data_IF_663689035814
#
_entry.id   IF_663689035814
#
_cell.length_a   1.000
_cell.length_b   1.000
_cell.length_c   1.000
_cell.angle_alpha   90.00
_cell.angle_beta   90.00
_cell.angle_gamma   90.00
#
_symmetry.space_group_name_H-M   'P 1'
#
loop_
_entity.id
_entity.type
_entity.pdbx_description
1 polymer ?
#
# COMPACT_ATOMS: atom_id res chain seq x y z
N UNK A 1 15.35 0.17 -2.05
CA UNK A 1 13.95 0.72 -1.97
C UNK A 1 13.27 0.31 -3.33
N UNK A 2 12.48 -1.09 -3.13
CA UNK A 2 11.86 -1.09 -4.58
C UNK A 2 10.29 -0.14 -4.95
N UNK A 3 9.61 -0.60 -5.92
CA UNK A 3 8.59 -0.21 -6.30
C UNK A 3 7.11 -0.20 -5.38
N UNK A 4 6.14 0.68 -5.42
CA UNK A 4 4.90 0.70 -4.26
C UNK A 4 3.66 0.38 -5.40
N UNK A 5 2.90 -0.14 -4.92
CA UNK A 5 1.78 -0.81 -5.29
C UNK A 5 0.23 0.17 -4.76
N UNK A 6 -0.70 0.32 -5.20
CA UNK A 6 -1.79 0.91 -4.76
C UNK A 6 -3.01 0.10 -5.01
N UNK A 7 -3.09 -0.86 -4.81
CA UNK A 7 -4.78 -1.57 -4.91
C UNK A 7 -5.74 -1.21 -3.97
N UNK A 8 -7.07 -0.80 -5.00
CA UNK A 8 -7.98 -0.27 -4.36
C UNK A 8 -9.14 -1.30 -4.38
N UNK A 9 -9.80 -1.19 -3.21
CA UNK A 9 -11.02 -2.01 -2.44
C UNK A 9 -12.01 -1.69 -3.37
N UNK A 10 -13.17 -1.99 -3.54
CA UNK A 10 -14.72 -1.92 -3.96
C UNK A 10 -15.36 -2.01 -2.57
N UNK A 11 -14.77 -0.69 -1.59
CA UNK A 11 -15.01 -0.63 -0.14
C UNK A 11 -14.82 0.69 -0.28
N UNK A 12 -15.65 1.22 0.06
CA UNK A 12 -16.67 3.10 -0.18
C UNK A 12 -17.02 3.29 1.19
N UNK A 13 -16.52 4.30 1.51
CA UNK A 13 -17.08 5.74 2.75
C UNK A 13 -18.56 6.63 2.46
N UNK A 14 -19.13 7.13 3.98
CA UNK A 14 -20.30 7.45 3.29
C UNK A 14 -19.91 8.80 2.52
N UNK A 15 -18.54 9.29 2.44
CA UNK A 15 -18.22 10.14 1.37
C UNK A 15 -18.32 9.95 0.18
N UNK A 16 -17.87 8.78 -0.30
CA UNK A 16 -17.34 8.22 -1.52
C UNK A 16 -15.74 8.73 -2.05
N UNK A 17 -15.20 8.36 -0.87
CA UNK A 17 -14.16 7.78 -1.19
C UNK A 17 -13.91 5.86 -1.01
N UNK A 18 -12.65 5.91 -1.86
CA UNK A 18 -12.39 4.26 -1.85
C UNK A 18 -11.23 3.87 -1.04
N UNK A 19 -11.57 2.85 -0.63
CA UNK A 19 -10.39 2.37 0.40
C UNK A 19 -9.10 1.95 -0.69
N UNK A 20 -8.07 2.06 -0.27
CA UNK A 20 -7.05 1.17 -0.84
C UNK A 20 -5.76 1.41 -0.35
N UNK A 21 -5.10 0.19 -0.05
CA UNK A 21 -4.12 -0.76 0.59
C UNK A 21 -2.79 -0.54 0.03
N UNK A 22 -1.80 0.14 0.44
CA UNK A 22 -0.33 0.71 -0.24
C UNK A 22 0.24 -0.53 0.29
N UNK A 23 1.43 -1.14 -0.45
CA UNK A 23 2.09 -2.04 -0.05
C UNK A 23 3.92 -1.79 -1.18
N UNK A 24 4.53 -1.04 -0.41
CA UNK A 24 5.53 -0.34 -0.21
C UNK A 24 6.36 -1.51 -0.27
N UNK A 25 8.02 -1.01 -1.12
CA UNK A 25 9.37 -1.69 -1.24
C UNK A 25 9.38 -3.47 -1.68
N UNK A 26 8.23 -3.49 -3.11
CA UNK A 26 8.03 -4.64 -3.28
C UNK A 26 8.85 -4.29 -4.82
N UNK A 27 8.73 -5.79 -5.14
CA UNK A 27 9.02 -6.24 -6.61
C UNK A 27 7.69 -7.13 -7.58
N UNK A 28 6.93 -5.81 -8.34
CA UNK A 28 5.49 -6.15 -8.70
C UNK A 28 6.30 -7.64 -9.83
N UNK A 29 4.95 -8.69 -9.59
CA UNK A 29 5.23 -10.01 -10.80
C UNK A 29 4.99 -9.35 -11.98
N UNK A 30 5.65 -10.25 -12.77
CA UNK A 30 5.10 -9.83 -14.14
C UNK A 30 3.60 -9.83 -15.08
N UNK A 31 3.56 -8.72 -15.77
CA UNK A 31 1.76 -8.99 -15.87
C UNK A 31 0.73 -8.53 -14.41
N UNK A 32 1.63 -7.73 -13.32
CA UNK A 32 1.27 -6.25 -12.74
C UNK A 32 1.13 -5.27 -13.32
N UNK A 33 0.16 -4.89 -13.78
CA UNK A 33 0.13 -3.22 -14.49
C UNK A 33 -1.55 -2.51 -13.55
N UNK A 34 -1.30 -1.38 -13.82
CA UNK A 34 -2.34 -0.30 -13.56
C UNK A 34 -3.65 -0.90 -14.16
N UNK A 35 -4.74 -1.05 -13.58
CA UNK A 35 -6.22 -1.47 -13.99
C UNK A 35 -6.04 -3.09 -14.16
N UNK A 36 -5.48 -4.04 -13.26
CA UNK A 36 -5.09 -5.38 -13.35
C UNK A 36 -6.43 -5.87 -12.14
N UNK A 37 -7.25 -6.41 -12.19
CA UNK A 37 -8.01 -6.98 -11.29
C UNK A 37 -7.16 -8.27 -10.39
N UNK A 38 -7.21 -8.14 -9.06
CA UNK A 38 -6.82 -9.25 -8.31
C UNK A 38 -7.84 -9.82 -7.48
N UNK A 39 -7.72 -11.27 -6.98
CA UNK A 39 -8.53 -12.04 -6.05
C UNK A 39 -7.60 -12.22 -4.60
N UNK A 40 -8.83 -12.18 -3.64
CA UNK A 40 -7.57 -12.28 -2.23
C UNK A 40 -6.70 -13.02 -2.58
N UNK A 41 -5.96 -13.26 -1.87
CA UNK A 41 -4.80 -14.12 -1.92
C UNK A 41 -3.96 -14.55 -2.41
N UNK A 42 -4.05 -14.11 -4.05
CA UNK A 42 -3.20 -14.00 -5.05
C UNK A 42 -1.86 -13.25 -4.63
N UNK A 43 -1.43 -13.67 -5.65
CA UNK A 43 0.67 -13.28 -5.10
C UNK A 43 0.89 -12.30 -6.27
N UNK A 44 0.74 -10.82 -5.94
CA UNK A 44 0.96 -9.79 -6.79
C UNK A 44 2.03 -9.17 -6.59
N UNK A 45 3.27 -9.59 -5.77
CA UNK A 45 5.07 -8.64 -5.49
C UNK A 45 5.67 -10.30 -4.70
N UNK A 46 6.73 -9.81 -4.99
CA UNK A 46 8.09 -10.15 -3.74
C UNK A 46 8.52 -8.62 -2.80
N UNK A 47 9.06 -8.66 -1.79
CA UNK A 47 9.54 -8.13 -0.78
C UNK A 47 10.90 -7.69 -2.02
N UNK A 48 11.02 -6.53 -2.26
CA UNK A 48 12.42 -6.03 -2.63
C UNK A 48 13.60 -5.95 -2.07
N UNK A 49 14.93 -6.60 -2.59
CA UNK A 49 16.21 -6.70 -1.40
C UNK A 49 16.46 -5.34 -1.33
N UNK A 50 16.59 -5.12 0.09
CA UNK A 50 17.30 -3.78 0.54
C UNK A 50 18.77 -4.42 0.44
N UNK A 51 19.90 -4.87 0.70
CA UNK A 51 20.68 -5.39 0.61
C UNK A 51 21.66 -4.43 -0.62
N UNK A 52 21.39 -4.17 -1.72
CA UNK A 52 21.55 -4.32 -2.93
C UNK A 52 21.49 -2.25 -2.81
N UNK A 53 21.49 -1.56 -2.07
CA UNK A 53 21.26 -0.45 -1.54
C UNK A 53 21.93 0.30 -0.39
N UNK A 54 22.78 0.44 -0.10
CA UNK A 54 23.94 0.68 1.18
C UNK A 54 22.57 0.99 2.50
N UNK A 55 21.77 0.63 2.77
CA UNK A 55 20.60 0.99 3.49
C UNK A 55 20.70 0.13 4.54
N UNK A 56 20.87 0.54 6.23
CA UNK A 56 20.93 -0.20 7.46
C UNK A 56 19.88 -0.90 7.79
N UNK A 57 18.52 -0.39 6.81
CA UNK A 57 17.43 -1.69 7.05
C UNK A 57 16.96 -3.08 6.17
N UNK A 58 16.77 -3.89 6.82
CA UNK A 58 16.44 -5.25 6.61
C UNK A 58 15.65 -4.97 5.64
N UNK A 59 15.24 -5.96 4.28
CA UNK A 59 14.28 -6.27 3.55
C UNK A 59 12.70 -6.17 4.37
N UNK A 60 11.87 -5.00 4.10
CA UNK A 60 10.63 -5.45 4.95
C UNK A 60 9.35 -4.52 3.93
N UNK A 61 8.04 -5.42 3.90
CA UNK A 61 6.91 -4.53 3.76
C UNK A 61 6.48 -3.77 4.18
N UNK A 62 6.37 -2.66 3.58
CA UNK A 62 5.44 -0.92 4.20
C UNK A 62 4.36 -1.45 3.71
N UNK A 63 3.33 -1.18 4.74
CA UNK A 63 1.52 -1.33 4.90
C UNK A 63 1.39 -0.12 4.73
N UNK A 64 0.59 0.47 4.25
CA UNK A 64 -0.10 1.92 4.18
C UNK A 64 -1.58 1.50 3.73
N UNK A 65 -2.90 2.05 4.32
CA UNK A 65 -4.34 1.82 3.95
C UNK A 65 -4.74 3.58 4.26
N UNK A 66 -5.74 3.99 3.34
CA UNK A 66 -6.16 5.00 2.73
C UNK A 66 -7.20 5.04 2.53
N UNK A 67 -7.85 6.60 2.69
CA UNK A 67 -9.30 6.81 2.27
C UNK A 67 -8.56 7.64 1.06
N UNK A 68 -9.18 7.75 -0.46
CA UNK A 68 -9.15 8.44 -1.57
C UNK A 68 -10.73 8.55 -2.10
N UNK A 69 -10.74 10.13 -2.90
CA UNK A 69 -11.92 10.17 -3.62
C UNK A 69 -11.83 8.92 -4.90
N UNK A 70 -13.10 8.22 -4.79
CA UNK A 70 -13.23 7.40 -6.03
C UNK A 70 -12.79 7.72 -7.67
N UNK A 71 -13.05 8.61 -7.90
CA UNK A 71 -12.59 9.56 -8.99
C UNK A 71 -11.13 9.81 -9.18
N UNK A 72 -10.44 9.79 -7.87
CA UNK A 72 -8.84 10.45 -8.01
C UNK A 72 -8.22 9.61 -9.08
N UNK A 73 -7.46 10.10 -9.71
CA UNK A 73 -6.73 9.12 -11.01
C UNK A 73 -5.21 8.85 -10.43
N UNK A 74 -5.69 7.66 -11.15
CA UNK A 74 -4.57 6.32 -10.90
C UNK A 74 -2.88 6.71 -10.87
N UNK A 75 -2.89 7.80 -11.87
CA UNK A 75 -1.82 8.53 -12.47
C UNK A 75 -1.09 9.07 -11.78
N UNK A 76 -1.55 9.89 -10.37
CA UNK A 76 -1.52 10.64 -9.04
C UNK A 76 -0.92 10.35 -8.12
N UNK A 77 -1.08 8.46 -7.83
CA UNK A 77 -0.77 7.65 -6.80
C UNK A 77 0.67 7.60 -6.73
N UNK A 78 1.44 8.15 -5.88
CA UNK A 78 2.52 8.43 -5.46
C UNK A 78 2.85 8.78 -3.89
N UNK A 79 4.08 8.43 -3.51
CA UNK A 79 3.92 9.32 -2.05
C UNK A 79 4.06 10.59 -2.17
N UNK A 80 3.99 10.92 -2.89
CA UNK A 80 3.58 12.38 -2.44
C UNK A 80 2.24 13.09 -2.70
N UNK A 81 1.68 12.56 -3.22
CA UNK A 81 0.12 12.39 -3.24
C UNK A 81 0.04 11.66 -1.25
N UNK A 82 -0.05 10.69 -1.11
CA UNK A 82 0.12 10.42 0.22
C UNK A 82 0.50 10.75 0.82
N UNK A 83 1.51 11.99 1.15
CA UNK A 83 1.64 13.23 1.77
C UNK A 83 0.92 13.96 1.99
N UNK A 84 -0.37 13.88 1.38
CA UNK A 84 -1.43 15.41 1.56
C UNK A 84 -2.44 14.87 1.90
N UNK A 85 -2.68 16.01 3.23
CA UNK A 85 -3.85 14.97 3.84
C UNK A 85 -5.15 16.18 3.16
N UNK A 86 -5.13 17.15 2.37
CA UNK A 86 -6.42 17.58 1.88
C UNK A 86 -6.80 16.24 0.77
N UNK A 87 -6.31 15.62 0.62
CA UNK A 87 -5.81 14.45 -0.52
C UNK A 87 -6.53 13.31 -0.49
N UNK A 88 -5.63 12.63 0.71
CA UNK A 88 -5.70 11.16 1.16
C UNK A 88 -6.07 11.39 3.18
N UNK A 89 -6.68 10.49 3.40
CA UNK A 89 -6.60 10.34 4.86
C UNK A 89 -6.52 8.83 5.39
N UNK A 90 -5.23 8.75 5.68
CA UNK A 90 -4.22 7.79 6.29
C UNK A 90 -4.99 7.26 7.09
N UNK A 91 -5.14 5.82 7.42
CA UNK A 91 -5.53 5.00 8.42
C UNK A 91 -4.81 4.27 8.95
N UNK A 92 -4.82 3.79 10.27
CA UNK A 92 -4.34 2.41 10.81
C UNK A 92 -4.81 1.56 10.34
N UNK A 93 -3.71 0.44 9.63
CA UNK A 93 -3.57 -0.85 8.78
C UNK A 93 -3.97 -1.66 9.46
N UNK A 94 -3.97 -1.39 10.81
CA UNK A 94 -3.88 -3.14 11.75
C UNK A 94 -5.58 -2.95 11.68
N UNK A 95 -6.60 -1.94 11.49
CA UNK A 95 -7.91 -1.76 11.79
C UNK A 95 -8.44 -2.74 10.90
N UNK A 96 -7.55 -3.12 9.75
CA UNK A 96 -8.32 -3.61 8.43
C UNK A 96 -7.36 -4.99 8.20
N UNK A 97 -6.45 -4.75 8.78
CA UNK A 97 -5.41 -6.46 8.76
C UNK A 97 -6.45 -7.17 10.45
N UNK A 98 -7.29 -8.42 9.94
CA UNK A 98 -7.92 -9.03 10.89
C UNK A 98 -6.89 -9.27 11.36
N UNK A 99 -6.26 -9.02 12.43
CA UNK A 99 -5.20 -10.18 13.19
C UNK A 99 -5.01 -10.80 14.17
N UNK A 100 -5.16 -12.05 14.33
CA UNK A 100 -5.09 -12.69 15.59
C UNK A 100 -3.06 -12.49 16.15
N UNK A 101 -2.57 -11.73 15.64
CA UNK A 101 -1.10 -11.65 16.17
C UNK A 101 -1.36 -9.75 16.46
N UNK A 102 -0.19 -9.75 17.56
CA UNK A 102 0.06 -8.90 18.72
C UNK A 102 0.78 -7.39 17.51
N UNK A 103 0.34 -6.83 17.48
CA UNK A 103 1.42 -5.49 16.63
C UNK A 103 2.62 -5.02 17.90
N UNK A 104 3.58 -5.31 17.56
CA UNK A 104 4.62 -4.55 18.26
C UNK A 104 5.24 -3.36 17.65
N UNK A 105 5.51 -2.26 18.06
CA UNK A 105 6.54 -1.18 18.23
C UNK A 105 8.08 -1.98 18.63
N UNK A 106 8.57 -1.78 17.58
CA UNK A 106 10.01 -1.94 17.40
C UNK A 106 10.80 -0.40 17.39
N UNK A 107 11.61 -0.18 18.38
CA UNK A 107 12.13 1.34 18.23
C UNK A 107 13.42 0.44 17.59
N UNK A 108 14.09 1.37 16.81
CA UNK A 108 15.31 1.25 15.89
C UNK A 108 16.09 2.40 16.55
#
# INVERSE_FOLDING_TARGET
>A
MGKSLFVSHDIFDDHGNRLHTIYGHTNPYHGVKAGRVFREGEIIAAIADAKRKNVQVASHLHISVAWLLSSFPYERLDWKTMNNDRVVTLYDPLYFIGSKHKAQRIAL
#
